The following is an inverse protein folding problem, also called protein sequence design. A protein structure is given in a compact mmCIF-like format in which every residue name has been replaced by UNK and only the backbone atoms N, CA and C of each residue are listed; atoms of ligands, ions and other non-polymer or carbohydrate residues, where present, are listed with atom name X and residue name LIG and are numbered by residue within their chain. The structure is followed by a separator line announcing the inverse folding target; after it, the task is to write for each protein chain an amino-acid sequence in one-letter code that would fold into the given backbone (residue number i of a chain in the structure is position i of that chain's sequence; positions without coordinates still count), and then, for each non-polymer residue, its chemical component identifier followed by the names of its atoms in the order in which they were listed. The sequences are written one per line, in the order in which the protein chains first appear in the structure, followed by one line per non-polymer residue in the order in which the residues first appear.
data_IF_028432956957
#
_entry.id   IF_028432956957
#
_cell.length_a   1.000
_cell.length_b   1.000
_cell.length_c   1.000
_cell.angle_alpha   90.00
_cell.angle_beta   90.00
_cell.angle_gamma   90.00
#
_symmetry.space_group_name_H-M   'P 1'
#
loop_
_entity.id
_entity.type
_entity.pdbx_description
1 polymer ?
#
# COMPACT_ATOMS: atom_id res chain seq x y z
N UNK A 1 -39.07 -49.99 -0.12
CA UNK A 1 -37.62 -49.07 0.10
C UNK A 1 -37.09 -48.91 -0.60
N UNK A 2 -36.59 -47.47 -1.17
CA UNK A 2 -35.76 -47.64 -2.77
C UNK A 2 -34.08 -46.58 -2.30
N UNK A 3 -33.25 -47.18 -1.95
CA UNK A 3 -32.13 -46.72 -1.94
C UNK A 3 -31.80 -45.85 -2.98
N UNK A 4 -30.73 -44.53 -2.36
CA UNK A 4 -30.47 -43.31 -2.80
C UNK A 4 -29.25 -43.86 -2.92
N UNK A 5 -27.94 -43.62 -3.98
CA UNK A 5 -26.30 -43.53 -4.57
C UNK A 5 -26.10 -42.10 -4.04
N UNK A 6 -25.42 -42.18 -2.32
CA UNK A 6 -24.92 -40.91 -2.45
C UNK A 6 -23.70 -41.06 -3.15
N UNK A 7 -23.16 -40.35 -3.75
CA UNK A 7 -21.91 -39.86 -4.74
C UNK A 7 -21.17 -38.96 -3.77
N UNK A 8 -20.01 -39.32 -3.56
CA UNK A 8 -19.40 -38.77 -2.99
C UNK A 8 -18.21 -38.26 -4.15
N UNK A 9 -18.30 -36.99 -3.51
CA UNK A 9 -17.30 -36.22 -4.13
C UNK A 9 -16.48 -35.93 -3.88
N UNK A 10 -15.42 -35.99 -4.02
CA UNK A 10 -13.77 -36.16 -3.71
C UNK A 10 -13.43 -34.85 -4.17
N UNK A 11 -13.29 -34.24 -3.20
CA UNK A 11 -12.86 -33.00 -3.26
C UNK A 11 -10.82 -32.98 -3.64
N UNK A 12 -10.24 -32.68 -4.36
CA UNK A 12 -9.38 -32.42 -4.49
C UNK A 12 -8.52 -31.54 -3.83
N UNK A 13 -7.94 -31.95 -2.38
CA UNK A 13 -7.39 -30.87 -1.64
C UNK A 13 -6.09 -30.72 -2.34
N UNK A 14 -6.01 -29.33 -3.12
CA UNK A 14 -4.98 -28.55 -3.66
C UNK A 14 -3.87 -28.65 -2.58
N UNK A 15 -2.75 -29.12 -2.58
CA UNK A 15 -1.81 -29.17 -1.53
C UNK A 15 -1.14 -27.70 -1.89
N UNK A 16 -0.86 -26.75 -0.76
CA UNK A 16 -0.45 -25.24 -1.10
C UNK A 16 1.01 -25.75 -1.23
N UNK A 17 1.44 -25.40 -2.30
CA UNK A 17 2.86 -25.52 -2.67
C UNK A 17 4.06 -24.60 -1.94
N UNK A 18 4.79 -25.23 -0.89
CA UNK A 18 5.41 -23.88 0.63
C UNK A 18 6.11 -23.19 -0.51
N UNK A 19 5.72 -22.02 -1.14
CA UNK A 19 6.53 -20.53 -1.95
C UNK A 19 8.07 -21.17 -1.38
N UNK A 20 8.73 -21.11 -1.72
CA UNK A 20 10.06 -21.30 -1.45
C UNK A 20 9.92 -19.31 -0.88
N UNK A 21 11.21 -19.90 0.13
CA UNK A 21 11.49 -18.45 0.45
C UNK A 21 12.62 -17.88 -0.10
N UNK A 22 12.19 -16.47 -1.03
CA UNK A 22 12.86 -15.85 -1.84
C UNK A 22 14.11 -15.22 -0.93
N UNK A 23 15.43 -16.08 -1.61
CA UNK A 23 16.39 -14.89 -1.27
C UNK A 23 16.64 -13.60 -1.58
N UNK A 24 17.17 -12.59 -1.11
CA UNK A 24 17.35 -11.20 -1.43
C UNK A 24 18.84 -11.33 -1.45
N UNK A 25 19.22 -10.34 -2.32
CA UNK A 25 20.76 -10.23 -2.51
C UNK A 25 20.87 -8.94 -2.10
N UNK A 26 22.15 -8.75 -1.31
CA UNK A 26 22.28 -7.36 -0.31
C UNK A 26 21.89 -6.16 -1.40
N UNK A 27 22.71 -6.30 -3.00
CA UNK A 27 22.54 -4.86 -3.94
C UNK A 27 20.86 -4.64 -4.05
N UNK A 28 20.17 -5.43 -3.97
CA UNK A 28 18.70 -5.67 -3.71
C UNK A 28 18.17 -4.59 -2.75
N UNK A 29 18.54 -4.50 -1.57
CA UNK A 29 18.35 -3.89 -0.55
C UNK A 29 18.41 -2.58 -0.75
N UNK A 30 17.40 -1.35 0.03
CA UNK A 30 17.26 0.02 0.40
C UNK A 30 18.74 0.39 0.61
N UNK A 31 19.44 1.78 0.22
CA UNK A 31 21.00 1.76 0.03
C UNK A 31 21.27 2.37 1.51
N UNK A 32 20.12 2.71 2.85
CA UNK A 32 20.21 2.85 4.08
C UNK A 32 20.47 1.40 4.56
N UNK A 33 19.67 0.75 4.55
CA UNK A 33 19.85 -0.92 4.83
C UNK A 33 21.14 -1.33 4.10
N UNK A 34 21.79 -1.52 2.96
CA UNK A 34 22.99 -1.86 2.66
C UNK A 34 24.17 -1.34 3.40
N UNK A 35 23.65 0.32 3.64
CA UNK A 35 24.85 0.82 4.67
C UNK A 35 24.90 0.50 6.08
N UNK A 36 23.48 0.48 6.79
CA UNK A 36 23.65 -0.37 7.62
C UNK A 36 24.03 -1.69 8.19
N UNK A 37 24.38 -2.49 6.85
CA UNK A 37 25.11 -3.98 6.91
C UNK A 37 26.51 -3.57 7.20
N UNK A 38 26.68 -2.92 6.37
CA UNK A 38 28.19 -2.17 6.00
C UNK A 38 28.81 -1.81 6.94
N UNK A 39 28.07 -0.79 7.40
CA UNK A 39 28.85 -0.23 9.25
C UNK A 39 28.65 -1.16 10.37
N UNK A 40 28.68 -2.82 9.86
CA UNK A 40 28.27 -3.36 11.10
C UNK A 40 26.76 -2.61 12.50
N UNK A 41 25.26 -2.15 11.53
CA UNK A 41 24.77 -1.82 12.80
C UNK A 41 23.99 -2.31 12.99
N UNK A 42 23.56 -3.50 11.37
CA UNK A 42 22.25 -4.55 11.76
C UNK A 42 22.45 -5.41 10.85
N UNK A 43 21.67 -6.50 11.27
CA UNK A 43 21.79 -7.42 10.41
C UNK A 43 20.27 -8.01 9.77
N UNK A 44 20.35 -8.21 8.54
CA UNK A 44 19.43 -9.21 8.01
C UNK A 44 19.49 -10.51 7.10
N UNK A 45 18.45 -11.27 7.85
CA UNK A 45 18.78 -13.15 7.56
C UNK A 45 17.97 -13.00 5.94
N UNK A 46 18.77 -13.30 4.89
CA UNK A 46 18.92 -13.05 3.82
C UNK A 46 17.50 -14.55 2.86
N UNK A 47 17.78 -15.57 3.81
CA UNK A 47 16.24 -16.52 3.57
C UNK A 47 14.87 -16.03 4.22
N UNK A 48 14.49 -15.41 3.01
CA UNK A 48 12.70 -14.70 3.11
C UNK A 48 12.11 -15.50 4.34
N UNK A 49 11.46 -14.84 5.28
CA UNK A 49 10.54 -15.91 6.92
C UNK A 49 9.51 -15.48 5.94
N UNK A 50 8.73 -15.00 4.74
CA UNK A 50 7.68 -14.88 4.10
C UNK A 50 7.57 -14.55 3.00
N UNK A 51 6.63 -15.17 1.87
CA UNK A 51 6.48 -14.48 0.59
C UNK A 51 5.15 -14.78 -0.04
N UNK A 52 4.56 -14.23 -0.25
CA UNK A 52 2.89 -14.26 -1.22
C UNK A 52 3.22 -13.99 -2.46
N UNK A 53 3.97 -14.40 -3.07
CA UNK A 53 4.16 -13.75 -4.76
C UNK A 53 4.36 -12.13 -4.61
N UNK A 54 3.71 -11.70 -4.17
CA UNK A 54 2.95 -9.78 -4.35
C UNK A 54 4.23 -9.03 -3.14
N UNK A 55 4.61 -9.97 -1.88
CA UNK A 55 4.95 -9.53 -0.84
C UNK A 55 5.97 -10.36 -0.22
N UNK A 56 6.99 -9.99 -0.24
CA UNK A 56 8.26 -11.65 0.63
C UNK A 56 8.66 -10.11 2.29
N UNK A 57 8.77 -10.92 3.12
CA UNK A 57 9.52 -10.60 4.42
C UNK A 57 10.95 -10.83 4.69
N UNK A 58 11.66 -10.18 5.51
CA UNK A 58 13.05 -10.79 6.20
C UNK A 58 13.01 -10.05 7.44
N UNK A 59 13.64 -10.86 8.47
CA UNK A 59 14.01 -10.72 9.34
C UNK A 59 14.96 -9.56 9.30
N UNK A 60 15.09 -8.68 10.60
CA UNK A 60 16.16 -7.51 10.53
C UNK A 60 16.51 -7.44 12.11
N UNK A 61 17.43 -7.45 12.59
CA UNK A 61 18.30 -6.57 13.88
C UNK A 61 18.82 -5.53 13.79
N UNK A 62 18.46 -4.67 14.34
CA UNK A 62 19.38 -3.28 14.92
C UNK A 62 19.96 -3.33 15.70
N UNK A 63 21.24 -3.57 15.38
CA UNK A 63 22.37 -3.59 16.72
C UNK A 63 22.30 -2.65 17.94
N UNK A 64 22.15 -1.17 17.15
CA UNK A 64 22.00 0.12 17.69
C UNK A 64 20.98 0.16 18.70
N UNK A 65 19.54 -0.27 18.42
CA UNK A 65 18.37 -0.02 19.12
C UNK A 65 18.38 -1.38 19.73
N UNK A 66 18.51 -2.73 19.60
CA UNK A 66 18.61 -3.97 20.02
C UNK A 66 17.24 -4.10 19.68
N UNK A 67 17.04 -4.10 18.84
CA UNK A 67 15.01 -4.22 18.25
C UNK A 67 15.13 -5.38 17.24
N UNK A 68 14.37 -5.82 17.39
CA UNK A 68 13.79 -6.60 15.76
C UNK A 68 12.50 -5.93 14.69
N UNK A 69 13.04 -5.99 13.91
CA UNK A 69 12.08 -5.36 12.68
C UNK A 69 12.19 -6.22 11.27
N UNK A 70 10.98 -5.81 10.49
CA UNK A 70 10.36 -6.43 9.43
C UNK A 70 10.86 -6.06 8.45
N UNK A 71 11.64 -6.49 7.47
CA UNK A 71 11.95 -5.44 5.96
C UNK A 71 10.90 -6.31 4.95
N UNK A 72 9.89 -5.55 4.67
CA UNK A 72 8.91 -5.83 3.84
C UNK A 72 9.14 -5.51 2.14
N UNK A 73 9.84 -6.48 1.41
CA UNK A 73 9.15 -5.68 -0.04
C UNK A 73 8.39 -5.92 -0.94
N UNK A 74 7.65 -4.99 -1.27
CA UNK A 74 6.90 -4.94 -2.15
C UNK A 74 6.90 -4.79 -3.66
N UNK A 75 6.71 -6.20 -4.60
CA UNK A 75 7.03 -5.73 -5.94
C UNK A 75 5.37 -5.31 -6.76
N UNK A 76 5.74 -4.33 -7.41
CA UNK A 76 4.68 -3.20 -7.78
C UNK A 76 3.95 -3.35 -8.93
N UNK A 77 2.49 -3.31 -9.46
CA UNK A 77 1.85 -3.53 -10.31
C UNK A 77 1.58 -2.87 -10.96
N UNK A 78 0.98 -2.57 -12.18
CA UNK A 78 -0.13 -1.69 -12.26
C UNK A 78 -1.55 -1.64 -11.38
N UNK A 79 -1.80 -0.14 -10.83
CA UNK A 79 -1.61 1.26 -12.02
C UNK A 79 -0.33 1.52 -10.64
N UNK A 80 0.95 1.26 -10.44
CA UNK A 80 1.39 2.08 -9.99
C UNK A 80 3.04 3.00 -10.40
N UNK A 81 2.56 4.26 -9.81
CA UNK A 81 2.69 5.53 -10.73
C UNK A 81 2.51 6.41 -10.13
N UNK A 82 3.20 7.30 -11.07
CA UNK A 82 2.55 9.55 -10.62
C UNK A 82 1.32 9.46 -11.93
N UNK A 83 0.77 10.08 -11.40
CA UNK A 83 -0.50 10.82 -12.31
C UNK A 83 -0.71 12.75 -12.35
N UNK A 84 -0.26 13.16 -13.42
CA UNK A 84 -0.65 14.69 -13.59
C UNK A 84 -2.13 14.95 -13.62
N UNK A 85 -2.76 15.48 -12.46
CA UNK A 85 -4.03 15.86 -12.91
C UNK A 85 -3.88 17.24 -13.50
N UNK A 86 -5.35 17.72 -14.41
CA UNK A 86 -4.39 18.44 -15.58
C UNK A 86 -3.94 18.49 -16.70
N UNK A 87 -3.75 17.40 -17.39
CA UNK A 87 -3.86 16.91 -18.24
C UNK A 87 -1.87 16.81 -18.94
N UNK A 88 -1.21 16.34 -17.79
CA UNK A 88 0.61 15.87 -18.01
C UNK A 88 0.99 14.48 -18.31
N UNK A 89 1.63 13.88 -18.60
CA UNK A 89 2.14 12.78 -18.93
C UNK A 89 2.00 11.97 -17.55
N UNK A 90 1.58 10.77 -17.58
CA UNK A 90 1.37 9.76 -16.01
C UNK A 90 2.45 8.84 -16.76
N UNK A 91 3.58 8.33 -15.33
CA UNK A 91 4.63 7.85 -15.14
C UNK A 91 4.18 6.73 -14.67
N UNK A 92 4.25 5.65 -15.53
CA UNK A 92 4.37 4.30 -14.20
C UNK A 92 5.39 3.88 -13.59
N UNK A 93 5.35 3.31 -12.43
CA UNK A 93 6.17 2.66 -11.35
C UNK A 93 5.97 1.32 -11.90
N UNK A 94 7.54 0.44 -11.44
CA UNK A 94 7.71 -0.61 -11.55
C UNK A 94 8.85 -0.96 -10.57
N UNK A 95 9.07 -2.53 -10.49
CA UNK A 95 10.48 -2.45 -9.37
C UNK A 95 9.88 -2.85 -8.04
N UNK A 96 10.43 -2.48 -7.21
CA UNK A 96 10.24 -2.98 -5.39
C UNK A 96 10.08 -1.62 -4.71
N UNK A 97 8.85 -1.45 -3.78
CA UNK A 97 9.36 -0.25 -2.25
C UNK A 97 8.95 -1.48 -1.41
N UNK A 98 9.54 -0.95 -0.56
CA UNK A 98 10.11 -1.44 0.66
C UNK A 98 9.44 -0.96 1.98
N UNK A 99 9.49 -1.12 3.17
CA UNK A 99 9.21 -0.89 4.10
C UNK A 99 9.50 -1.53 5.16
N UNK A 100 9.57 -0.73 5.93
CA UNK A 100 10.90 -1.52 7.68
C UNK A 100 9.98 -1.06 8.58
N UNK A 101 8.84 -1.93 9.43
CA UNK A 101 8.34 -2.00 10.77
C UNK A 101 8.92 -2.73 11.86
N UNK A 102 8.64 -2.47 12.95
CA UNK A 102 9.19 -2.89 14.20
C UNK A 102 7.96 -4.17 14.30
N UNK A 103 8.84 -5.51 14.83
CA UNK A 103 8.61 -6.86 15.28
C UNK A 103 7.35 -6.33 16.27
N UNK A 104 7.56 -5.60 17.33
CA UNK A 104 6.40 -5.22 18.14
C UNK A 104 6.96 -3.36 18.39
N UNK A 105 5.86 -3.02 18.98
CA UNK A 105 5.77 -1.26 19.93
C UNK A 105 5.64 -1.09 20.99
N UNK A 106 5.72 -0.18 21.47
CA UNK A 106 5.17 -0.26 23.31
C UNK A 106 3.90 0.22 22.78
N UNK A 107 2.86 0.30 23.69
CA UNK A 107 1.74 0.73 23.32
C UNK A 107 1.23 1.44 24.07
N UNK A 108 2.65 2.02 25.05
CA UNK A 108 2.54 3.71 25.74
C UNK A 108 2.88 4.79 24.80
N UNK A 109 3.52 4.08 23.60
CA UNK A 109 4.30 5.36 22.84
C UNK A 109 2.73 6.09 22.08
N UNK A 110 2.51 7.15 21.72
CA UNK A 110 1.92 8.17 21.37
C UNK A 110 2.05 7.77 19.07
N UNK A 111 2.95 7.45 18.86
CA UNK A 111 3.53 7.53 17.45
C UNK A 111 4.12 6.57 17.24
N UNK A 112 4.13 5.24 16.19
CA UNK A 112 5.14 4.54 16.16
C UNK A 112 5.57 4.58 14.62
N UNK A 113 7.11 4.47 14.41
CA UNK A 113 7.72 4.45 13.51
C UNK A 113 7.46 3.57 12.15
N UNK A 114 7.10 4.10 10.95
CA UNK A 114 7.13 3.28 9.73
C UNK A 114 8.21 3.64 8.73
N UNK A 115 9.18 2.97 8.12
CA UNK A 115 9.85 3.25 6.85
C UNK A 115 9.82 2.85 5.60
N UNK A 116 9.28 3.64 4.78
CA UNK A 116 9.53 3.77 3.30
C UNK A 116 10.22 3.49 2.45
N UNK A 117 10.78 3.08 1.81
CA UNK A 117 12.17 3.31 1.35
C UNK A 117 11.44 2.91 -0.47
N UNK A 118 12.22 4.07 -1.00
CA UNK A 118 11.69 4.03 -2.78
C UNK A 118 12.90 3.95 -3.75
N UNK A 119 14.10 3.58 -3.28
CA UNK A 119 14.67 3.81 -3.72
C UNK A 119 15.10 2.53 -4.94
N UNK A 120 14.43 1.22 -5.29
CA UNK A 120 14.26 0.55 -5.76
C UNK A 120 12.83 0.79 -6.87
N UNK A 121 12.38 2.02 -6.59
CA UNK A 121 11.38 2.15 -7.64
C UNK A 121 11.98 2.40 -9.37
N UNK A 122 11.06 1.92 -10.31
CA UNK A 122 11.85 2.77 -11.12
C UNK A 122 10.94 3.01 -12.46
N UNK A 123 10.77 4.23 -13.20
CA UNK A 123 11.43 5.22 -12.64
C UNK A 123 12.08 5.80 -10.87
N UNK A 124 12.33 6.62 -10.91
CA UNK A 124 12.35 7.14 -9.22
C UNK A 124 11.57 7.61 -9.35
N UNK A 125 10.79 8.05 -8.06
CA UNK A 125 9.75 8.88 -8.03
C UNK A 125 9.84 10.44 -7.68
N UNK A 126 9.30 11.10 -8.64
CA UNK A 126 9.85 12.76 -8.52
C UNK A 126 9.85 12.78 -6.59
N UNK A 127 10.31 13.86 -6.79
CA UNK A 127 10.22 14.84 -4.89
C UNK A 127 8.75 15.42 -4.95
N UNK A 128 8.42 14.80 -3.88
CA UNK A 128 6.96 15.78 -3.97
C UNK A 128 7.41 16.74 -2.62
N UNK A 129 7.04 17.34 -2.29
CA UNK A 129 7.49 18.27 -1.47
C UNK A 129 9.00 18.33 -0.89
N UNK A 130 10.24 18.23 -1.72
CA UNK A 130 11.31 18.08 -0.81
C UNK A 130 11.69 16.84 -0.48
N UNK A 131 10.76 15.94 -0.63
CA UNK A 131 11.24 14.60 -0.20
C UNK A 131 12.28 13.91 -1.16
N UNK A 132 13.03 13.60 -0.36
CA UNK A 132 13.91 12.73 -1.53
C UNK A 132 14.58 11.24 -0.46
N UNK A 133 13.96 10.22 -1.47
CA UNK A 133 14.67 9.19 -0.77
C UNK A 133 13.97 8.37 0.27
N UNK A 134 14.71 7.91 1.79
CA UNK A 134 13.21 7.29 2.57
C UNK A 134 12.42 8.07 3.21
N UNK A 135 11.16 7.36 3.62
CA UNK A 135 9.84 8.22 3.98
C UNK A 135 9.46 7.78 5.76
N UNK A 136 10.25 8.50 6.42
CA UNK A 136 9.84 8.02 7.94
C UNK A 136 8.42 8.58 8.25
N UNK A 137 7.58 7.88 8.64
CA UNK A 137 6.25 7.49 8.89
C UNK A 137 5.67 7.59 10.26
N UNK A 138 5.20 8.01 10.72
CA UNK A 138 4.64 7.78 11.98
C UNK A 138 2.74 7.41 11.86
N UNK A 139 2.65 6.47 12.94
CA UNK A 139 1.39 5.91 12.29
C UNK A 139 1.10 5.75 14.14
N UNK A 140 -0.57 6.03 14.52
CA UNK A 140 -0.79 5.99 16.04
C UNK A 140 -1.12 4.09 16.39
N UNK A 141 -1.24 4.14 17.85
CA UNK A 141 -1.42 2.21 17.89
C UNK A 141 -2.67 1.89 17.35
N UNK A 142 -3.84 2.70 17.48
CA UNK A 142 -5.43 2.66 16.36
C UNK A 142 -4.92 2.43 15.39
N UNK A 143 -4.24 3.17 14.63
CA UNK A 143 -3.75 2.75 12.80
C UNK A 143 -3.13 1.46 12.53
N UNK A 144 -2.13 1.32 13.72
CA UNK A 144 -1.34 0.10 13.87
C UNK A 144 -2.08 -1.11 13.69
N UNK A 145 -2.93 -1.28 14.62
CA UNK A 145 -3.81 -2.14 14.72
C UNK A 145 -4.98 -2.40 14.04
N UNK A 146 -5.53 -1.33 13.14
CA UNK A 146 -6.33 -1.24 12.01
C UNK A 146 -5.46 -1.39 10.44
N UNK A 147 -4.04 -1.66 10.57
CA UNK A 147 -3.29 -2.07 9.79
C UNK A 147 -3.41 -0.89 8.11
N UNK A 148 -2.99 0.41 8.71
CA UNK A 148 -3.29 1.11 8.06
C UNK A 148 -3.50 3.07 8.73
N UNK A 149 -2.93 3.80 8.22
CA UNK A 149 -3.08 5.41 8.28
C UNK A 149 -3.49 6.19 7.25
N UNK A 150 -3.71 7.29 7.36
CA UNK A 150 -3.76 8.11 6.15
C UNK A 150 -4.04 9.84 7.12
N UNK A 151 -4.03 10.59 6.10
CA UNK A 151 -3.48 12.08 6.61
C UNK A 151 -4.29 12.72 5.15
N UNK A 152 -5.20 14.14 5.66
CA UNK A 152 -5.41 15.10 4.60
C UNK A 152 -5.27 16.62 5.66
N UNK A 153 -4.58 17.57 4.77
CA UNK A 153 -4.67 18.54 4.51
C UNK A 153 -5.20 19.63 3.73
N UNK A 154 -6.37 20.23 3.99
CA UNK A 154 -7.19 21.25 2.99
C UNK A 154 -6.87 22.33 2.75
N UNK A 155 -6.74 23.62 2.43
CA UNK A 155 -6.78 24.87 2.86
C UNK A 155 -8.40 25.58 2.04
N UNK A 156 -8.84 26.06 2.79
CA UNK A 156 -10.11 26.71 2.12
C UNK A 156 -10.16 27.96 1.95
N UNK A 157 -8.89 28.85 2.34
CA UNK A 157 -8.64 30.23 2.57
C UNK A 157 -9.19 30.55 3.82
N UNK A 158 -10.00 31.71 3.24
CA UNK A 158 -10.74 32.83 4.56
C UNK A 158 -10.81 31.63 5.42
N UNK A 159 -11.53 30.56 5.35
CA UNK A 159 -11.93 29.77 6.16
C UNK A 159 -10.90 28.76 7.22
N UNK A 160 -9.26 29.29 6.23
CA UNK A 160 -8.48 28.09 6.93
C UNK A 160 -8.50 26.66 6.70
N UNK A 161 -7.57 25.59 7.67
CA UNK A 161 -7.29 24.56 6.91
C UNK A 161 -7.87 23.86 7.47
N UNK A 162 -8.27 22.73 7.15
CA UNK A 162 -8.89 21.29 7.68
C UNK A 162 -7.80 20.39 7.04
N UNK A 163 -7.92 20.00 9.12
CA UNK A 163 -7.19 18.64 8.62
C UNK A 163 -7.87 17.32 8.98
N UNK A 164 -7.31 15.77 8.41
CA UNK A 164 -7.70 14.46 9.36
C UNK A 164 -6.94 13.93 8.70
N UNK A 165 -7.20 12.65 9.87
CA UNK A 165 -6.20 11.56 10.34
C UNK A 165 -5.24 11.76 11.09
N UNK A 166 -4.25 10.55 11.01
CA UNK A 166 -3.63 10.31 12.02
C UNK A 166 -1.97 9.52 11.47
N UNK A 167 -2.12 9.35 10.34
CA UNK A 167 -0.42 9.64 9.39
C UNK A 167 0.33 10.98 9.93
N UNK A 168 1.67 11.02 10.11
CA UNK A 168 2.02 11.56 10.48
C UNK A 168 3.97 11.50 10.28
N UNK A 169 4.85 12.38 10.78
CA UNK A 169 6.15 12.13 9.92
C UNK A 169 6.64 13.24 9.06
N UNK A 170 7.27 12.71 8.00
CA UNK A 170 7.79 13.09 6.81
C UNK A 170 6.70 13.30 5.45
N UNK A 171 5.52 13.78 6.39
CA UNK A 171 4.51 14.27 5.27
C UNK A 171 4.76 15.41 5.11
N UNK A 172 3.87 16.08 3.88
CA UNK A 172 4.15 17.20 3.46
C UNK A 172 3.23 18.35 4.05
N UNK A 173 4.49 19.46 4.89
CA UNK A 173 3.42 20.07 5.85
C UNK A 173 3.19 21.46 5.53
N UNK A 174 2.39 21.64 3.83
CA UNK A 174 2.27 22.89 4.09
C UNK A 174 1.17 22.88 2.59
N UNK A 175 0.08 23.30 2.74
CA UNK A 175 -0.68 23.69 1.86
C UNK A 175 -0.79 25.16 1.57
N UNK A 176 -0.12 26.19 0.67
CA UNK A 176 0.08 27.52 0.57
C UNK A 176 -0.72 28.68 -0.41
N UNK A 177 -1.28 27.65 -1.04
CA UNK A 177 -2.91 28.50 -1.91
C UNK A 177 -4.30 27.60 -1.42
N UNK A 178 -4.80 29.06 -1.58
CA UNK A 178 -6.40 28.68 -1.55
C UNK A 178 -6.78 27.23 -2.50
N UNK A 179 -7.84 26.52 -1.88
CA UNK A 179 -8.17 25.30 -2.60
C UNK A 179 -6.94 24.33 -2.94
N UNK A 180 -6.19 24.26 -1.82
CA UNK A 180 -5.38 23.25 -1.96
C UNK A 180 -5.74 21.72 -1.24
N UNK A 181 -5.34 20.83 -1.80
CA UNK A 181 -5.04 19.78 -0.92
C UNK A 181 -3.95 19.07 -0.37
N UNK A 182 -3.97 18.55 0.57
CA UNK A 182 -3.08 17.03 0.36
C UNK A 182 -3.52 16.55 0.81
N UNK A 183 -2.98 14.93 0.35
CA UNK A 183 -3.51 13.54 1.00
C UNK A 183 -1.87 12.61 0.96
N UNK A 184 -1.92 11.80 1.83
CA UNK A 184 -1.23 10.75 2.04
C UNK A 184 -1.86 9.44 2.80
N UNK A 185 -1.83 8.08 2.71
CA UNK A 185 -2.19 7.19 3.04
C UNK A 185 -0.90 5.94 2.82
N UNK A 186 -1.27 5.42 3.85
CA UNK A 186 -0.23 4.29 4.04
C UNK A 186 -1.11 2.91 4.53
N UNK A 187 -0.71 1.70 3.75
CA UNK A 187 -1.84 0.30 4.06
C UNK A 187 -0.74 -0.37 4.28
N UNK A 188 -0.58 -1.08 5.78
CA UNK A 188 0.32 -2.49 6.42
C UNK A 188 0.14 -3.29 5.76
N UNK A 189 0.06 -3.81 4.58
CA UNK A 189 -0.18 -5.01 3.94
C UNK A 189 0.08 -6.12 3.88
N UNK A 190 -0.37 -7.25 3.92
CA UNK A 190 -0.25 -8.79 4.72
C UNK A 190 0.54 -8.27 6.03
N UNK A 191 0.49 -7.66 6.73
CA UNK A 191 0.62 -7.03 8.19
C UNK A 191 -0.46 -7.19 9.40
N UNK A 192 -0.28 -8.28 9.93
CA UNK A 192 -1.18 -8.22 11.36
C UNK A 192 -0.43 -7.60 12.77
N UNK A 193 -1.23 -6.62 13.19
CA UNK A 193 -0.99 -6.88 14.98
C UNK A 193 -1.68 -6.64 15.72
N UNK A 194 -1.61 -6.98 16.89
CA UNK A 194 -2.03 -7.48 17.94
C UNK A 194 -1.41 -6.58 19.29
N UNK A 195 -2.42 -6.29 20.18
CA UNK A 195 -2.26 -5.55 21.27
C UNK A 195 -2.15 -6.76 22.46
N UNK A 196 -1.06 -6.79 22.89
CA UNK A 196 -0.27 -7.97 24.02
C UNK A 196 -0.37 -7.20 25.27
N UNK A 197 -1.50 -5.99 25.86
CA UNK A 197 -1.41 -5.13 27.06
C UNK A 197 -0.33 -4.26 26.85
N UNK A 198 0.80 -4.20 26.88
CA UNK A 198 1.53 -2.59 27.27
C UNK A 198 2.48 -3.29 26.20
N UNK A 199 2.18 -4.00 25.42
CA UNK A 199 3.27 -3.91 23.91
C UNK A 199 2.25 -4.43 22.24
N UNK A 200 2.33 -3.90 21.58
CA UNK A 200 1.84 -3.70 20.20
C UNK A 200 2.90 -4.96 19.64
N UNK A 201 2.37 -6.24 18.96
CA UNK A 201 3.24 -7.51 18.62
C UNK A 201 2.70 -7.67 17.03
N UNK A 202 3.79 -7.68 16.22
CA UNK A 202 3.23 -8.52 15.28
C UNK A 202 2.98 -9.83 15.05
N UNK A 203 2.15 -10.57 14.49
CA UNK A 203 1.32 -11.71 14.98
C UNK A 203 1.58 -12.78 13.74
N UNK A 204 1.67 -11.66 12.49
CA UNK A 204 1.77 -12.26 11.65
C UNK A 204 1.92 -11.95 9.82
N UNK A 205 1.67 -12.44 9.29
CA UNK A 205 1.55 -11.94 7.80
C UNK A 205 -0.02 -12.56 7.29
N UNK A 206 -0.48 -11.61 6.41
CA UNK A 206 -1.84 -12.45 6.18
C UNK A 206 -1.40 -12.15 4.39
N UNK A 207 -1.46 -13.07 3.54
CA UNK A 207 -1.72 -13.37 2.06
C UNK A 207 -3.18 -13.43 1.51
N UNK A 208 -4.32 -13.20 2.32
CA UNK A 208 -5.47 -12.81 2.04
C UNK A 208 -6.18 -11.35 2.02
N UNK A 209 -5.11 -10.40 2.65
CA UNK A 209 -5.30 -8.98 2.41
C UNK A 209 -5.28 -8.47 0.93
N UNK A 210 -6.43 -8.78 0.29
CA UNK A 210 -6.76 -8.10 -0.71
C UNK A 210 -6.66 -6.32 -0.99
N UNK A 211 -6.29 -6.03 -0.49
CA UNK A 211 -5.67 -4.15 -0.40
C UNK A 211 -4.68 -4.18 -1.16
N UNK A 212 -4.94 -3.41 -2.20
CA UNK A 212 -3.77 -3.52 -3.10
C UNK A 212 -2.91 -2.45 -3.30
N UNK A 213 -3.45 -1.14 -2.50
CA UNK A 213 -3.01 -0.06 -2.19
C UNK A 213 -1.52 -0.05 -1.05
N UNK A 214 -0.06 0.08 -1.30
CA UNK A 214 0.98 0.21 0.16
C UNK A 214 0.87 1.46 0.50
N UNK A 215 1.41 2.66 -0.28
CA UNK A 215 1.42 3.86 0.11
C UNK A 215 0.66 4.88 -1.15
N UNK A 216 0.11 5.71 -0.70
CA UNK A 216 0.06 6.86 -1.82
C UNK A 216 -0.05 8.18 -0.88
N UNK A 217 0.74 9.35 -1.87
CA UNK A 217 0.85 10.77 -1.47
C UNK A 217 0.00 11.45 -2.71
N UNK A 218 -0.40 12.64 -2.50
CA UNK A 218 -0.44 13.38 -3.92
C UNK A 218 -0.79 15.35 -3.17
N UNK A 219 -0.53 16.08 -4.26
CA UNK A 219 -1.38 17.28 -3.57
C UNK A 219 -2.58 17.64 -5.25
N UNK A 220 -3.50 18.26 -4.67
CA UNK A 220 -4.82 18.97 -5.51
C UNK A 220 -4.37 20.57 -5.40
N UNK A 221 -5.24 20.71 -6.12
CA UNK A 221 -5.78 22.45 -6.29
C UNK A 221 -7.20 22.48 -7.11
N UNK A 222 -8.19 22.81 -6.27
CA UNK A 222 -9.49 22.93 -7.18
C UNK A 222 -9.39 24.68 -7.35
N UNK A 223 -8.89 25.30 -7.38
CA UNK A 223 -9.10 26.80 -7.67
C UNK A 223 -8.90 27.10 -9.05
N UNK A 224 -8.71 26.25 -9.54
CA UNK A 224 -8.48 26.43 -11.13
C UNK A 224 -9.13 25.29 -12.08
N UNK A 225 -9.76 25.68 -12.72
CA UNK A 225 -10.27 24.84 -14.04
C UNK A 225 -9.90 24.78 -15.17
N UNK A 226 -8.92 23.61 -15.42
CA UNK A 226 -9.05 22.45 -14.84
C UNK A 226 -8.66 22.14 -14.01
N UNK A 227 -8.49 21.58 -12.71
CA UNK A 227 -7.89 21.07 -11.34
C UNK A 227 -6.29 20.47 -12.03
N UNK A 228 -5.47 20.65 -11.22
CA UNK A 228 -4.57 20.54 -11.48
C UNK A 228 -3.78 19.48 -10.09
N UNK A 229 -2.74 19.11 -10.01
CA UNK A 229 -2.14 18.20 -9.08
C UNK A 229 -1.18 16.57 -9.36
N UNK A 230 -0.48 16.24 -8.34
CA UNK A 230 0.31 15.37 -8.92
C UNK A 230 -0.11 14.27 -7.86
N UNK A 231 -0.42 12.82 -8.70
CA UNK A 231 -0.26 11.75 -7.35
C UNK A 231 0.61 10.86 -7.35
N UNK A 232 1.06 10.30 -6.39
CA UNK A 232 2.02 9.37 -6.12
C UNK A 232 1.12 7.91 -5.65
N UNK A 233 1.21 7.07 -6.30
CA UNK A 233 0.64 5.64 -5.83
C UNK A 233 1.37 4.37 -6.29
N UNK A 234 1.69 3.42 -5.06
CA UNK A 234 2.09 2.21 -5.37
C UNK A 234 1.23 0.90 -4.74
N UNK A 235 0.85 0.47 -5.90
CA UNK A 235 0.27 -1.05 -6.03
C UNK A 235 1.24 -2.41 -5.89
N UNK A 236 0.49 -3.25 -5.26
CA UNK A 236 0.48 -4.71 -5.16
C UNK A 236 0.11 -6.03 -5.97
N UNK A 237 -1.33 -5.45 -6.08
CA UNK A 237 -2.62 -5.75 -6.36
C UNK A 237 -3.14 -5.13 -7.79
N UNK A 238 -3.22 -5.49 -8.87
CA UNK A 238 -4.38 -5.12 -10.04
C UNK A 238 -5.62 -4.45 -9.19
N UNK A 239 -6.13 -3.11 -8.99
CA UNK A 239 -7.36 -2.60 -8.70
C UNK A 239 -8.22 -2.53 -9.88
N UNK A 240 -8.80 -3.38 -9.24
CA UNK A 240 -10.30 -3.61 -10.07
C UNK A 240 -10.48 -2.17 -10.86
N UNK A 241 -10.73 -1.51 -12.06
CA UNK A 241 -11.01 -0.45 -12.57
C UNK A 241 -12.63 -0.59 -12.11
N UNK A 242 -13.40 0.23 -11.70
CA UNK A 242 -14.72 0.33 -11.66
C UNK A 242 -15.09 0.24 -12.89
N UNK A 243 -15.83 -1.43 -13.00
CA UNK A 243 -15.85 -2.17 -14.54
C UNK A 243 -16.36 -1.12 -15.66
N UNK A 244 -16.08 -1.04 -16.18
CA UNK A 244 -16.70 -0.27 -17.79
C UNK A 244 -17.11 -1.83 -18.08
N UNK A 245 -17.04 -3.25 -17.46
CA UNK A 245 -18.16 -4.82 -17.70
C UNK A 245 -19.33 -4.11 -16.98
N UNK A 246 -19.70 -3.28 -16.41
CA UNK A 246 -21.29 -3.11 -15.68
C UNK A 246 -21.94 -2.05 -16.73
N UNK A 247 -20.61 -1.43 -17.48
CA UNK A 247 -21.53 0.14 -18.63
C UNK A 247 -21.61 -0.80 -19.58
N UNK A 248 -20.73 -1.96 -20.32
CA UNK A 248 -20.95 -2.63 -20.97
C UNK A 248 -22.64 -4.16 -20.76
N UNK A 249 -22.06 -4.23 -19.50
CA UNK A 249 -23.50 -5.49 -18.96
C UNK A 249 -24.75 -4.29 -19.11
N UNK A 250 -24.97 -3.24 -18.48
CA UNK A 250 -26.41 -2.83 -18.63
C UNK A 250 -26.53 -1.69 -20.38
N UNK A 251 -25.47 -1.67 -20.91
CA UNK A 251 -25.58 -1.29 -22.36
C UNK A 251 -26.28 -2.08 -23.19
N UNK A 252 -26.01 -3.66 -22.93
CA UNK A 252 -26.53 -4.49 -23.39
C UNK A 252 -27.97 -5.27 -23.51
N UNK A 253 -28.14 -5.14 -21.90
CA UNK A 253 -29.88 -4.71 -21.47
C UNK A 253 -30.87 -4.15 -22.14
N UNK A 254 -29.71 -2.77 -21.78
CA UNK A 254 -31.20 -1.50 -22.63
C UNK A 254 -31.10 -2.17 -24.47
N UNK A 255 -30.21 -2.17 -25.27
CA UNK A 255 -30.42 -2.28 -26.24
C UNK A 255 -31.13 -3.89 -26.54
N UNK A 256 -31.03 -4.69 -25.87
CA UNK A 256 -31.94 -5.94 -25.44
C UNK A 256 -33.74 -5.50 -25.43
N UNK A 257 -33.62 -4.38 -24.58
CA UNK A 257 -35.29 -4.28 -24.45
C UNK A 257 -35.77 -3.24 -25.27
N UNK A 258 -34.55 -2.56 -26.17
CA UNK A 258 -34.94 -1.65 -27.11
C UNK A 258 -35.62 -2.46 -28.72
N UNK A 259 -34.87 -3.55 -28.52
CA UNK A 259 -34.75 -4.28 -29.95
C UNK A 259 -35.72 -5.12 -29.51
N UNK A 260 -36.85 -5.95 -28.28
CA UNK A 260 -37.89 -6.52 -27.56
C UNK A 260 -38.84 -5.79 -27.85
N UNK A 261 -38.91 -4.62 -27.96
CA UNK A 261 -39.99 -3.68 -27.84
C UNK A 261 -40.64 -3.48 -29.50
N UNK A 262 -39.50 -3.16 -30.21
CA UNK A 262 -40.06 -3.16 -31.49
C UNK A 262 -40.46 -4.66 -32.73
N UNK A 263 -40.30 -5.84 -31.58
CA UNK A 263 -41.10 -6.82 -32.16
C UNK A 263 -42.01 -7.93 -31.77
N UNK A 264 -42.67 -6.24 -30.80
CA UNK A 264 -44.34 -6.66 -30.46
C UNK A 264 -45.54 -5.68 -30.69
N UNK A 265 -44.88 -4.33 -31.63
CA UNK A 265 -45.77 -3.83 -32.23
C UNK A 265 -46.54 -4.56 -33.72
N UNK A 266 -47.46 -5.48 -33.43
CA UNK A 266 -48.13 -5.48 -34.50
C UNK A 266 -49.49 -6.13 -34.27
#
# INVERSE_FOLDING_TARGET
MRAFPIAYVLFLSTSAFPLAAQAVAVSELPASIQSCITSGSCVVNYPGAYDSGTASAFEMFDLSSQKWNWLVRYNLVPPSGQTVIGGGPNTAYSGYLWMQVASSYSASEAAHPVTVFLDKVTPAPDSMFDQSGDLSLLVTTADLLAGGAYSTLEDHGEYGYFGSGSLSGELPLICLAEGCKIEARLNLLQLNYANAGSTIVMTGFDASDMRGLVYSQGSYYFDGEPPYGTKQAFYIAAVPEPGMAWLFGFGLLGVGAVARSRRTGL
#
